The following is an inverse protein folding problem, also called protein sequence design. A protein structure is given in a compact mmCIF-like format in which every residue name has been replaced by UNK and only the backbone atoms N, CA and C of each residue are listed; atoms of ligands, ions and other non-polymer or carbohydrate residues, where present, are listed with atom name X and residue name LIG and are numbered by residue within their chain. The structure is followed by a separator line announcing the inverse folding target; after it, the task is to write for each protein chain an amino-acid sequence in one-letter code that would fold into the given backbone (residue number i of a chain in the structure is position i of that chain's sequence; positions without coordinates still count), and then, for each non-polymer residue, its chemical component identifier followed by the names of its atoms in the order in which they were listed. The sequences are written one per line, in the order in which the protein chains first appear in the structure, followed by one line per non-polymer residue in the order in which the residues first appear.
data_IF_074681510556
#
_entry.id   IF_074681510556
#
_cell.length_a   1.000
_cell.length_b   1.000
_cell.length_c   1.000
_cell.angle_alpha   90.00
_cell.angle_beta   90.00
_cell.angle_gamma   90.00
#
_symmetry.space_group_name_H-M   'P 1'
#
loop_
_entity.id
_entity.type
_entity.pdbx_description
1 polymer ?
#
# COMPACT_ATOMS: atom_id res chain seq x y z
N UNK A 1 4.63 13.99 4.69
CA UNK A 1 4.62 13.55 3.83
C UNK A 1 3.25 13.69 2.49
N UNK A 2 2.19 13.24 3.47
CA UNK A 2 0.91 13.40 3.28
C UNK A 2 0.17 14.10 3.97
N UNK A 3 -0.88 14.90 3.68
CA UNK A 3 -1.74 15.77 4.40
C UNK A 3 -2.76 15.67 3.88
N UNK A 4 -3.71 15.51 4.79
CA UNK A 4 -5.57 15.05 4.03
C UNK A 4 -6.05 16.41 5.32
N UNK A 5 -6.99 16.88 4.67
CA UNK A 5 -7.64 18.18 5.53
C UNK A 5 -8.95 17.87 5.05
N UNK A 6 -10.14 17.63 5.43
CA UNK A 6 -11.72 17.38 5.23
C UNK A 6 -11.99 16.65 3.92
N UNK A 7 -11.29 15.84 4.33
CA UNK A 7 -11.11 15.00 2.91
C UNK A 7 -12.92 14.15 3.52
N UNK A 8 -13.76 14.34 2.14
CA UNK A 8 -15.24 13.58 2.24
C UNK A 8 -15.14 12.42 0.90
N UNK A 9 -15.55 11.37 0.90
CA UNK A 9 -15.93 10.26 -0.22
C UNK A 9 -17.35 9.86 0.10
N UNK A 10 -18.11 10.25 -1.36
CA UNK A 10 -19.40 9.81 -1.13
C UNK A 10 -20.20 9.34 -2.45
N UNK A 11 -21.10 8.69 -2.62
CA UNK A 11 -21.87 8.21 -3.73
C UNK A 11 -23.16 9.09 -3.68
N UNK A 12 -23.48 9.76 -4.77
CA UNK A 12 -25.13 10.81 -4.86
C UNK A 12 -25.64 9.42 -5.73
N UNK A 13 -26.58 9.17 -5.11
CA UNK A 13 -27.84 7.92 -5.77
C UNK A 13 -28.70 9.38 -5.85
N UNK A 14 -29.71 9.12 -6.96
CA UNK A 14 -30.65 10.04 -6.82
C UNK A 14 -31.08 11.09 -5.83
N UNK A 15 -31.71 10.35 -4.91
CA UNK A 15 -32.28 11.52 -3.35
C UNK A 15 -31.32 11.09 -2.47
N UNK A 16 -30.34 10.39 -2.42
CA UNK A 16 -29.79 10.42 -1.27
C UNK A 16 -28.42 10.11 -1.79
N UNK A 17 -27.43 11.06 -0.53
CA UNK A 17 -25.69 10.98 -0.60
C UNK A 17 -25.42 9.96 0.27
N UNK A 18 -24.74 8.59 0.42
CA UNK A 18 -24.34 7.81 1.13
C UNK A 18 -22.43 8.52 1.03
N UNK A 19 -22.06 8.49 2.67
CA UNK A 19 -21.05 9.00 2.95
C UNK A 19 -20.34 7.68 3.06
N UNK A 20 -18.92 7.35 2.37
CA UNK A 20 -18.24 6.31 2.59
C UNK A 20 -16.93 6.97 3.98
N UNK A 21 -16.61 7.89 3.26
CA UNK A 21 -15.46 8.50 4.17
C UNK A 21 -16.42 10.33 4.69
N UNK A 22 -16.03 10.30 6.07
CA UNK A 22 -15.91 11.85 6.41
C UNK A 22 -15.17 12.85 6.99
N UNK A 23 -15.00 14.15 6.72
CA UNK A 23 -14.14 15.01 7.22
C UNK A 23 -12.43 14.05 7.87
N UNK A 24 -12.21 13.81 7.02
CA UNK A 24 -11.05 12.89 7.32
C UNK A 24 -9.56 13.51 7.46
N UNK A 25 -9.28 14.16 8.68
CA UNK A 25 -7.93 14.61 8.76
C UNK A 25 -6.69 13.98 9.36
N UNK A 26 -5.62 13.95 8.22
CA UNK A 26 -4.31 12.97 8.73
C UNK A 26 -3.34 13.70 8.45
N UNK A 27 -2.25 13.43 8.90
CA UNK A 27 -1.06 14.20 8.53
C UNK A 27 -0.29 12.47 8.75
N UNK A 28 0.93 12.56 7.59
CA UNK A 28 1.98 10.93 7.39
C UNK A 28 3.02 11.78 7.47
N UNK A 29 3.92 11.42 7.96
CA UNK A 29 5.20 12.02 7.79
C UNK A 29 6.17 10.75 7.01
N UNK A 30 7.40 11.36 6.13
CA UNK A 30 8.41 10.51 5.49
C UNK A 30 8.88 9.55 6.12
N UNK A 31 8.75 8.37 6.17
CA UNK A 31 9.53 7.05 6.93
C UNK A 31 8.52 7.02 7.94
N UNK A 32 7.44 7.34 7.52
CA UNK A 32 6.46 6.46 9.02
C UNK A 32 5.95 5.38 8.62
N UNK A 33 5.43 4.11 9.29
CA UNK A 33 5.18 2.78 9.33
C UNK A 33 3.61 3.27 10.08
N UNK A 34 2.33 3.37 9.04
CA UNK A 34 0.85 3.72 9.74
C UNK A 34 0.27 2.60 9.44
N UNK A 35 -0.57 2.36 10.14
CA UNK A 35 -1.57 1.08 10.13
C UNK A 35 -3.13 1.57 9.89
N UNK A 36 -3.27 1.23 9.52
CA UNK A 36 -5.12 2.20 9.20
C UNK A 36 -6.17 0.17 9.40
N UNK A 37 -6.79 0.25 11.07
CA UNK A 37 -7.31 -0.28 11.66
C UNK A 37 -9.11 0.11 11.38
N UNK A 38 -9.99 -0.86 11.45
CA UNK A 38 -10.92 -0.96 11.67
C UNK A 38 -12.33 -1.91 10.98
N UNK A 39 -13.55 -2.42 11.42
CA UNK A 39 -14.23 -3.28 11.24
C UNK A 39 -14.43 -2.99 9.05
N UNK A 40 -14.86 -4.58 8.85
CA UNK A 40 -15.13 -4.35 7.66
C UNK A 40 -16.68 -3.36 7.18
N UNK A 41 -15.81 -2.49 6.09
CA UNK A 41 -16.63 -1.63 5.47
C UNK A 41 -16.72 -0.27 6.09
N UNK A 42 -15.77 0.21 7.36
CA UNK A 42 -15.54 1.45 7.55
C UNK A 42 -14.88 2.14 6.84
N UNK A 43 -14.41 1.64 5.35
CA UNK A 43 -13.82 2.53 4.34
C UNK A 43 -12.03 3.35 4.73
N UNK A 44 -12.13 1.91 5.04
CA UNK A 44 -10.24 1.43 4.92
C UNK A 44 -9.52 1.48 3.62
N UNK A 45 -10.31 0.48 2.66
CA UNK A 45 -9.73 0.57 1.51
C UNK A 45 -9.93 1.47 0.23
N UNK A 46 -10.92 2.62 0.75
CA UNK A 46 -11.01 3.53 -0.21
C UNK A 46 -10.33 4.52 0.26
N UNK A 47 -10.01 4.92 1.53
CA UNK A 47 -8.97 6.02 1.89
C UNK A 47 -7.27 5.65 1.31
N UNK A 48 -7.41 4.49 1.43
CA UNK A 48 -6.01 3.95 0.81
C UNK A 48 -5.74 4.14 -0.83
N UNK A 49 -7.01 3.80 -1.51
CA UNK A 49 -7.16 4.34 -3.22
C UNK A 49 -7.09 5.54 -3.05
N UNK A 50 -7.60 6.43 -2.41
CA UNK A 50 -7.65 8.09 -2.57
C UNK A 50 -6.05 8.32 -2.21
N UNK A 51 -5.07 7.49 -1.27
CA UNK A 51 -4.41 8.11 -0.55
C UNK A 51 -3.19 7.50 -2.07
N UNK A 52 -3.38 6.16 -2.59
CA UNK A 52 -2.72 5.79 -4.26
C UNK A 52 -3.19 6.99 -5.01
N UNK A 53 -4.09 7.69 -5.13
CA UNK A 53 -4.55 8.01 -6.44
C UNK A 53 -5.14 6.98 -7.41
N UNK A 54 -5.69 5.96 -6.71
CA UNK A 54 -6.63 4.95 -7.51
C UNK A 54 -8.12 5.37 -7.69
N UNK A 55 -8.55 6.19 -6.71
CA UNK A 55 -9.97 7.00 -6.48
C UNK A 55 -9.46 8.63 -5.97
N UNK A 56 -10.90 9.05 -6.37
CA UNK A 56 -10.72 10.64 -5.69
C UNK A 56 -11.72 10.77 -4.44
N UNK A 57 -10.96 11.53 -3.92
CA UNK A 57 -11.80 12.23 -2.89
C UNK A 57 -13.46 13.22 -3.71
N UNK A 58 -14.13 13.28 -2.87
CA UNK A 58 -15.42 13.65 -3.40
C UNK A 58 -15.36 15.23 -2.92
N UNK A 59 -14.43 15.77 -1.55
CA UNK A 59 -14.49 17.28 -1.39
C UNK A 59 -12.95 17.04 -0.25
N UNK A 60 -12.51 18.22 0.18
CA UNK A 60 -11.69 18.42 0.62
C UNK A 60 -10.16 18.64 0.01
N UNK A 61 -9.11 18.77 1.01
CA UNK A 61 -7.62 18.74 0.25
C UNK A 61 -6.57 17.58 0.65
N UNK A 62 -6.05 17.15 -0.23
CA UNK A 62 -5.23 16.61 -0.16
C UNK A 62 -3.83 17.08 -1.01
N UNK A 63 -2.91 17.31 -0.09
CA UNK A 63 -1.25 16.93 -0.16
C UNK A 63 -0.36 16.35 -0.65
N UNK A 64 0.75 16.10 -1.06
CA UNK A 64 1.29 14.49 -1.02
C UNK A 64 2.94 15.50 -1.58
N UNK A 65 3.77 14.99 -0.81
CA UNK A 65 5.14 15.43 -0.90
C UNK A 65 5.68 17.20 -1.44
N UNK A 66 4.24 17.73 -0.61
CA UNK A 66 4.34 18.82 -0.96
C UNK A 66 3.49 20.04 -1.78
N UNK A 67 3.05 18.99 -2.65
CA UNK A 67 2.13 19.27 -3.89
C UNK A 67 0.81 19.06 -3.70
N UNK A 68 -0.20 20.04 -4.29
CA UNK A 68 -1.89 19.79 -4.02
C UNK A 68 -2.33 18.73 -4.97
N UNK A 69 -2.33 17.71 -4.28
CA UNK A 69 -2.72 16.89 -5.65
C UNK A 69 -4.37 16.40 -5.71
N UNK A 70 -5.53 17.28 -5.35
CA UNK A 70 -6.49 17.61 -5.40
C UNK A 70 -7.01 17.44 -7.18
N UNK A 71 -7.86 16.61 -7.34
CA UNK A 71 -7.86 16.53 -9.05
C UNK A 71 -7.50 16.44 -9.64
N UNK A 72 -6.27 15.67 -9.73
CA UNK A 72 -5.01 15.30 -10.92
C UNK A 72 -6.04 14.84 -11.95
N UNK A 73 -5.35 15.41 -13.10
CA UNK A 73 -5.22 14.69 -14.55
C UNK A 73 -5.09 13.38 -14.90
N UNK A 74 -5.70 12.43 -14.90
CA UNK A 74 -5.21 10.76 -15.06
C UNK A 74 -3.95 10.54 -15.82
N UNK A 75 -3.08 11.65 -16.14
CA UNK A 75 -1.54 11.68 -16.51
C UNK A 75 -0.96 11.46 -15.74
N UNK A 76 -1.15 12.87 -14.58
CA UNK A 76 -0.37 13.15 -13.51
C UNK A 76 -0.53 12.04 -12.42
N UNK A 77 -1.35 11.44 -12.21
CA UNK A 77 -1.94 10.40 -11.42
C UNK A 77 -0.83 9.51 -11.99
N UNK A 78 -0.73 8.92 -13.05
CA UNK A 78 0.05 8.14 -13.67
C UNK A 78 1.44 8.14 -13.50
N UNK A 79 2.06 9.53 -13.33
CA UNK A 79 3.79 9.79 -13.48
C UNK A 79 3.47 9.85 -11.34
N UNK A 80 2.53 9.81 -10.97
CA UNK A 80 2.63 9.81 -9.60
C UNK A 80 2.92 8.30 -9.24
N UNK A 81 2.32 7.61 -9.82
CA UNK A 81 2.02 6.13 -9.30
C UNK A 81 3.27 5.17 -9.96
N UNK A 82 3.99 5.69 -11.33
CA UNK A 82 5.04 5.41 -11.49
C UNK A 82 6.28 5.31 -10.76
N UNK A 83 6.65 7.33 -10.37
CA UNK A 83 7.55 7.58 -9.55
C UNK A 83 7.97 7.00 -8.09
N UNK A 84 6.67 7.12 -7.46
CA UNK A 84 6.54 7.26 -6.18
C UNK A 84 5.76 6.81 -5.15
N UNK A 85 4.96 5.48 -5.41
CA UNK A 85 3.87 4.67 -5.41
C UNK A 85 4.09 3.13 -5.46
N UNK A 86 4.02 2.49 -4.77
CA UNK A 86 3.83 0.65 -4.88
C UNK A 86 2.64 0.70 -4.32
N UNK A 87 2.09 -0.87 -5.01
CA UNK A 87 0.65 -1.47 -4.04
C UNK A 87 1.41 -2.86 -3.77
N UNK A 88 0.58 -3.12 -2.56
CA UNK A 88 0.38 -4.55 -2.14
C UNK A 88 -0.74 -4.93 -2.31
N UNK A 89 -1.31 -6.27 -2.84
CA UNK A 89 -2.90 -6.22 -2.36
C UNK A 89 -3.06 -7.39 -1.90
N UNK A 90 -4.08 -8.04 -0.89
CA UNK A 90 -4.46 -9.40 -0.72
C UNK A 90 -4.67 -9.96 -1.56
N UNK A 91 -4.90 -10.26 -2.77
CA UNK A 91 -4.99 -10.94 -4.34
C UNK A 91 -3.70 -10.90 -4.89
N UNK A 92 -3.04 -10.39 -4.70
CA UNK A 92 -1.63 -10.71 -4.78
C UNK A 92 -2.06 -9.90 -6.28
N UNK A 93 -2.46 -9.93 -7.54
CA UNK A 93 -2.94 -9.10 -8.59
C UNK A 93 -1.18 -9.41 -9.52
N UNK A 94 -1.16 -10.83 -9.63
CA UNK A 94 -0.09 -11.28 -10.34
C UNK A 94 -0.89 -11.40 -11.87
N UNK A 95 0.17 -11.17 -12.76
CA UNK A 95 -0.33 -11.69 -14.17
C UNK A 95 -0.02 -13.24 -14.84
N UNK A 96 -0.72 -14.00 -14.52
CA UNK A 96 -0.84 -15.38 -14.83
C UNK A 96 0.36 -15.86 -16.05
N UNK A 97 -0.17 -15.47 -17.31
CA UNK A 97 0.59 -15.53 -18.32
C UNK A 97 1.98 -14.68 -17.80
N UNK A 98 2.68 -13.96 -17.17
CA UNK A 98 3.86 -13.81 -17.28
C UNK A 98 4.51 -14.55 -16.01
N UNK A 99 6.28 -14.90 -16.34
CA UNK A 99 6.92 -15.31 -15.12
C UNK A 99 7.03 -14.52 -14.47
N UNK A 100 7.71 -14.81 -12.87
CA UNK A 100 8.21 -14.45 -11.88
C UNK A 100 9.21 -13.02 -12.20
N UNK A 101 9.47 -13.19 -12.72
CA UNK A 101 10.94 -12.04 -13.20
C UNK A 101 10.28 -11.28 -14.13
N UNK A 102 9.16 -11.48 -15.04
CA UNK A 102 8.28 -10.47 -16.17
C UNK A 102 7.41 -9.85 -15.05
N UNK A 103 6.94 -10.32 -14.22
CA UNK A 103 5.69 -9.56 -12.98
C UNK A 103 6.18 -8.66 -12.72
N UNK A 104 8.00 -9.06 -12.03
CA UNK A 104 8.19 -8.30 -11.73
C UNK A 104 9.45 -6.61 -11.98
N UNK A 105 9.83 -7.29 -13.34
CA UNK A 105 10.27 -6.36 -14.25
C UNK A 105 9.02 -4.90 -14.65
N UNK A 106 7.46 -5.37 -14.90
CA UNK A 106 6.60 -5.04 -15.77
C UNK A 106 6.68 -3.46 -15.29
N UNK A 107 6.66 -2.94 -13.90
CA UNK A 107 6.98 -1.21 -13.20
C UNK A 107 8.05 -0.58 -14.33
N UNK A 108 9.38 -1.55 -14.17
CA UNK A 108 10.17 -0.74 -14.91
C UNK A 108 9.97 -0.63 -16.11
N UNK A 109 9.19 -1.46 -17.01
CA UNK A 109 9.15 -1.37 -18.59
C UNK A 109 8.05 0.03 -18.93
N UNK A 110 7.02 0.69 -17.70
CA UNK A 110 6.34 1.67 -17.99
C UNK A 110 7.18 2.75 -17.48
N UNK A 111 8.60 2.59 -16.68
CA UNK A 111 9.00 3.70 -16.49
C UNK A 111 9.76 4.28 -17.76
N UNK A 112 10.65 3.24 -18.83
CA UNK A 112 11.27 3.37 -19.92
C UNK A 112 12.52 3.30 -19.31
N UNK A 113 12.82 1.90 -18.60
CA UNK A 113 14.30 1.96 -17.83
C UNK A 113 14.36 1.34 -19.13
N UNK A 114 16.14 1.39 -19.35
CA UNK A 114 17.04 0.93 -20.22
C UNK A 114 17.34 -1.04 -19.51
N UNK A 115 17.09 -1.90 -21.16
CA UNK A 115 17.30 -3.06 -20.67
C UNK A 115 18.15 -3.53 -19.93
N UNK A 116 19.56 -3.15 -19.66
CA UNK A 116 20.73 -3.83 -19.10
C UNK A 116 20.97 -3.33 -17.48
N UNK A 117 19.83 -1.94 -17.36
CA UNK A 117 19.54 -1.52 -15.95
C UNK A 117 18.33 -2.25 -15.51
N UNK A 118 17.30 -3.19 -16.19
CA UNK A 118 16.03 -3.62 -16.07
C UNK A 118 16.90 -4.68 -15.27
N UNK A 119 17.36 -5.60 -16.02
CA UNK A 119 18.14 -7.02 -15.84
C UNK A 119 19.44 -6.71 -14.99
N UNK A 120 19.95 -5.78 -14.30
CA UNK A 120 20.11 -5.77 -12.75
C UNK A 120 19.86 -5.75 -11.75
N UNK A 121 18.44 -4.46 -11.18
CA UNK A 121 17.63 -4.44 -10.61
C UNK A 121 16.96 -5.55 -10.32
N UNK A 122 16.11 -6.41 -11.69
CA UNK A 122 15.40 -7.58 -11.16
C UNK A 122 16.26 -8.50 -10.37
N UNK A 123 17.69 -8.69 -10.65
CA UNK A 123 18.18 -10.01 -10.51
C UNK A 123 18.62 -9.47 -8.96
N UNK A 124 18.76 -8.06 -8.38
CA UNK A 124 19.10 -7.48 -7.20
C UNK A 124 17.75 -7.91 -6.09
N UNK A 125 16.66 -7.50 -6.59
CA UNK A 125 15.03 -7.61 -6.13
C UNK A 125 15.38 -9.06 -5.59
N UNK A 126 15.01 -10.04 -6.58
CA UNK A 126 14.73 -11.50 -6.76
C UNK A 126 16.25 -11.95 -5.89
N UNK A 127 16.98 -11.51 -5.24
CA UNK A 127 18.47 -12.12 -4.63
C UNK A 127 17.98 -11.32 -3.27
N UNK A 128 17.70 -10.01 -3.16
CA UNK A 128 17.17 -9.23 -1.53
C UNK A 128 15.72 -10.69 -1.60
N UNK A 129 15.07 -10.81 -2.05
CA UNK A 129 13.46 -11.98 -1.29
C UNK A 129 14.04 -13.05 -2.11
N UNK A 130 15.45 -13.63 -1.52
CA UNK A 130 15.54 -15.25 -1.71
C UNK A 130 14.27 -16.21 -3.10
N UNK A 131 14.71 -15.25 -4.18
CA UNK A 131 13.32 -16.01 -5.17
C UNK A 131 14.00 -16.21 -6.29
N UNK A 132 15.25 -16.34 -6.46
CA UNK A 132 15.99 -16.17 -7.56
C UNK A 132 15.55 -17.66 -8.11
N UNK A 133 15.73 -18.84 -7.35
CA UNK A 133 14.95 -19.97 -8.19
C UNK A 133 13.78 -20.18 -8.82
N UNK A 134 12.86 -19.25 -8.18
CA UNK A 134 11.93 -19.35 -9.32
C UNK A 134 11.49 -18.04 -10.29
N UNK A 135 12.30 -17.76 -10.63
CA UNK A 135 12.03 -16.50 -11.69
C UNK A 135 11.51 -16.31 -12.85
N UNK A 136 11.86 -18.29 -13.35
CA UNK A 136 11.08 -18.66 -14.54
C UNK A 136 9.70 -19.40 -14.33
N UNK A 137 9.53 -18.90 -12.79
CA UNK A 137 8.04 -19.71 -12.97
C UNK A 137 6.78 -19.01 -12.97
N UNK A 138 5.73 -19.31 -12.97
CA UNK A 138 4.46 -18.31 -13.08
C UNK A 138 3.38 -18.74 -12.02
N UNK A 139 2.93 -17.21 -11.64
CA UNK A 139 1.75 -17.47 -10.58
C UNK A 139 1.29 -18.38 -10.24
N UNK A 140 0.62 -19.32 -11.18
CA UNK A 140 0.11 -20.57 -10.56
C UNK A 140 0.42 -21.70 -9.99
N UNK A 141 2.36 -21.67 -10.55
CA UNK A 141 2.94 -22.40 -9.93
C UNK A 141 3.67 -22.30 -8.18
N UNK A 142 3.36 -20.99 -7.66
CA UNK A 142 3.38 -20.89 -6.60
C UNK A 142 2.77 -20.86 -5.28
N UNK A 143 2.69 -20.78 -4.16
CA UNK A 143 2.02 -20.74 -3.15
C UNK A 143 1.95 -19.18 -2.79
N UNK A 144 0.85 -19.37 -1.75
CA UNK A 144 -0.23 -18.03 -1.98
C UNK A 144 1.38 -17.02 -0.84
N UNK A 145 1.96 -17.69 -0.07
CA UNK A 145 3.13 -16.41 0.04
C UNK A 145 4.21 -16.34 -0.74
N UNK A 146 4.83 -17.01 -1.16
CA UNK A 146 5.33 -16.87 -2.64
C UNK A 146 4.80 -15.66 -3.93
N UNK A 147 3.84 -15.94 -4.35
CA UNK A 147 3.00 -14.86 -4.84
C UNK A 147 2.71 -13.58 -4.08
N UNK A 148 2.88 -13.73 -2.65
CA UNK A 148 2.60 -12.25 -1.84
C UNK A 148 3.81 -11.80 -2.24
N UNK A 149 5.01 -12.39 -1.80
CA UNK A 149 6.59 -12.06 -1.94
C UNK A 149 6.50 -11.32 -3.47
N UNK A 150 6.37 -11.96 -4.74
CA UNK A 150 6.77 -11.48 -5.94
C UNK A 150 5.72 -9.88 -6.07
N UNK A 151 4.72 -10.38 -5.16
CA UNK A 151 3.69 -8.95 -5.22
C UNK A 151 4.45 -7.69 -4.68
N UNK A 152 5.25 -7.82 -3.35
CA UNK A 152 5.94 -6.90 -2.86
C UNK A 152 7.07 -6.73 -3.49
N UNK A 153 7.90 -7.61 -4.23
CA UNK A 153 8.80 -7.52 -4.98
C UNK A 153 8.66 -6.50 -5.95
N UNK A 154 7.21 -7.06 -6.84
CA UNK A 154 7.07 -5.68 -7.86
C UNK A 154 6.69 -4.05 -7.50
N UNK A 155 5.95 -4.02 -6.04
CA UNK A 155 5.76 -2.90 -5.81
C UNK A 155 6.91 -2.00 -5.31
N UNK A 156 8.28 -2.44 -5.38
CA UNK A 156 8.92 -1.67 -4.44
C UNK A 156 10.35 -1.76 -5.88
N UNK A 157 10.19 -2.36 -6.71
CA UNK A 157 11.33 -2.34 -7.67
C UNK A 157 11.77 -1.08 -8.40
N UNK A 158 10.66 -0.36 -8.37
CA UNK A 158 10.51 1.34 -8.60
C UNK A 158 11.00 2.36 -7.57
N UNK A 159 11.68 1.35 -6.63
CA UNK A 159 12.08 2.54 -5.08
C UNK A 159 10.86 3.31 -4.53
N UNK A 160 9.49 3.00 -4.57
CA UNK A 160 8.63 4.24 -4.17
C UNK A 160 8.78 4.77 -2.66
N UNK A 161 8.54 5.83 -2.95
CA UNK A 161 8.69 6.54 -1.55
C UNK A 161 7.35 6.02 -1.23
N UNK A 162 6.54 5.67 -1.31
CA UNK A 162 5.27 5.14 -0.15
C UNK A 162 4.97 3.61 -0.97
N UNK A 163 4.56 2.91 0.07
CA UNK A 163 4.17 1.79 0.11
C UNK A 163 2.97 1.57 0.78
N UNK A 164 1.74 0.91 -0.54
CA UNK A 164 0.13 1.15 0.51
C UNK A 164 -0.14 -0.48 -0.03
N UNK A 165 -0.23 -0.70 1.57
CA UNK A 165 -0.75 -2.39 1.11
C UNK A 165 -2.00 -2.83 1.98
N UNK A 166 -3.04 -3.04 1.24
CA UNK A 166 -4.38 -3.41 1.71
C UNK A 166 -4.24 -5.31 1.97
N UNK A 167 -5.03 -5.36 2.83
CA UNK A 167 -4.48 -6.26 3.94
C UNK A 167 -3.46 -7.90 3.35
N UNK A 168 -2.41 -7.43 3.38
CA UNK A 168 -0.97 -7.98 2.57
C UNK A 168 -0.68 -9.31 3.18
N UNK A 169 -1.34 -9.65 4.23
CA UNK A 169 -1.37 -10.98 4.78
C UNK A 169 -2.40 -11.34 4.90
N UNK A 170 -3.68 -10.83 4.69
CA UNK A 170 -5.09 -11.46 4.80
C UNK A 170 -5.03 -13.24 4.57
N UNK A 171 -4.76 -13.57 3.45
CA UNK A 171 -4.72 -15.11 2.55
C UNK A 171 -3.53 -15.46 2.90
N UNK A 172 -2.60 -15.45 4.12
CA UNK A 172 -1.47 -16.10 4.24
C UNK A 172 -1.85 -17.17 5.93
N UNK A 173 -0.75 -18.30 5.80
CA UNK A 173 -0.63 -18.41 7.02
C UNK A 173 0.13 -17.35 7.88
N UNK A 174 -0.11 -17.91 9.13
CA UNK A 174 0.59 -17.25 10.17
C UNK A 174 1.89 -16.96 10.16
N UNK A 175 2.82 -17.95 10.14
CA UNK A 175 4.27 -17.64 9.80
C UNK A 175 5.00 -16.84 8.01
N UNK A 176 4.11 -17.66 6.95
CA UNK A 176 4.05 -16.30 5.91
C UNK A 176 3.56 -15.24 5.91
N UNK A 177 2.87 -14.91 7.04
CA UNK A 177 2.15 -13.37 7.19
C UNK A 177 3.63 -12.51 7.67
N UNK A 178 4.48 -13.19 8.73
CA UNK A 178 5.24 -12.77 10.10
C UNK A 178 6.26 -12.48 8.83
N UNK A 179 6.92 -13.54 7.69
CA UNK A 179 7.94 -13.69 7.05
C UNK A 179 7.40 -11.59 6.15
N UNK A 180 6.19 -11.63 5.64
CA UNK A 180 6.10 -10.38 4.77
C UNK A 180 6.32 -9.12 5.39
N UNK A 181 5.68 -9.24 6.97
CA UNK A 181 5.41 -7.78 7.79
C UNK A 181 7.11 -7.66 8.27
N UNK A 182 7.62 -8.65 8.08
CA UNK A 182 9.21 -8.33 8.71
C UNK A 182 10.09 -8.01 7.38
N UNK A 183 9.49 -8.03 6.12
CA UNK A 183 10.26 -7.42 4.95
C UNK A 183 9.63 -6.02 4.94
N UNK A 184 8.39 -5.98 5.34
CA UNK A 184 8.18 -4.45 5.73
C UNK A 184 8.48 -3.73 6.42
N UNK A 185 8.81 -4.13 7.29
CA UNK A 185 9.74 -3.42 8.74
C UNK A 185 10.97 -2.89 8.04
N UNK A 186 11.83 -4.20 6.83
CA UNK A 186 12.47 -3.62 6.87
C UNK A 186 13.02 -2.16 5.59
N UNK A 187 11.88 -2.75 5.11
CA UNK A 187 11.44 -1.39 4.10
C UNK A 187 11.19 -0.25 4.24
N UNK A 188 10.86 -0.12 5.24
CA UNK A 188 10.63 0.87 6.39
C UNK A 188 11.80 1.14 7.24
N UNK A 189 12.65 0.20 7.61
CA UNK A 189 13.67 1.11 8.21
C UNK A 189 15.10 1.46 7.05
N UNK A 190 14.43 1.33 5.84
CA UNK A 190 15.50 1.43 4.69
C UNK A 190 14.56 2.86 4.06
N UNK A 191 13.71 3.67 4.88
CA UNK A 191 13.19 4.67 4.92
C UNK A 191 11.93 4.88 3.88
N UNK A 192 11.49 3.70 3.35
CA UNK A 192 10.01 3.50 2.58
C UNK A 192 8.83 3.73 3.63
N UNK A 193 8.50 5.02 3.13
CA UNK A 193 6.94 4.91 4.32
C UNK A 193 5.96 3.90 3.68
N UNK A 194 5.51 3.49 4.80
CA UNK A 194 4.21 2.39 4.69
C UNK A 194 2.74 2.77 5.10
N UNK A 195 1.81 2.29 4.81
CA UNK A 195 0.88 2.65 4.79
C UNK A 195 -0.49 1.20 4.52
N UNK A 196 -0.44 0.48 6.08
CA UNK A 196 -0.77 -0.74 5.67
C UNK A 196 -2.66 -0.57 6.10
N UNK A 197 -3.44 -1.18 5.59
CA UNK A 197 -4.86 -1.65 5.70
C UNK A 197 -4.96 -2.92 6.61
N UNK A 198 -5.58 -2.97 7.45
CA UNK A 198 -5.43 -4.73 8.37
C UNK A 198 -6.22 -4.98 9.51
N UNK A 199 -7.13 -5.95 9.67
CA UNK A 199 -8.08 -6.08 10.95
C UNK A 199 -7.11 -6.32 11.71
N UNK A 200 -5.97 -7.44 11.44
CA UNK A 200 -5.54 -8.41 12.43
C UNK A 200 -4.70 -7.58 13.32
N UNK A 201 -5.00 -7.18 14.83
CA UNK A 201 -4.01 -6.34 15.65
C UNK A 201 -2.59 -6.75 16.12
N UNK A 202 -2.32 -8.09 15.57
CA UNK A 202 -0.58 -9.08 15.42
C UNK A 202 -0.15 -8.17 14.07
N UNK A 203 -0.64 -7.98 13.87
CA UNK A 203 0.17 -7.33 12.17
C UNK A 203 -0.10 -6.02 11.91
N UNK A 204 -1.15 -5.22 12.48
CA UNK A 204 -1.29 -3.85 13.37
C UNK A 204 -0.05 -3.46 14.01
N UNK A 205 0.22 -4.41 14.64
CA UNK A 205 1.74 -4.20 15.83
C UNK A 205 3.11 -3.50 15.38
N UNK A 206 3.35 -4.43 13.64
CA UNK A 206 4.45 -3.87 12.74
C UNK A 206 4.38 -2.55 13.00
N UNK A 207 3.34 -1.54 12.48
CA UNK A 207 3.29 -0.18 12.55
C UNK A 207 3.82 0.32 13.53
N UNK A 208 4.32 1.70 13.16
CA UNK A 208 4.84 2.55 14.46
C UNK A 208 3.51 3.54 15.05
N UNK A 209 2.56 3.37 13.82
CA UNK A 209 0.88 4.45 14.70
C UNK A 209 0.11 3.60 13.95
N UNK A 210 -0.66 3.43 14.88
CA UNK A 210 -2.29 2.95 14.63
C UNK A 210 -3.62 3.73 14.92
N UNK A 211 -4.17 3.85 13.43
CA UNK A 211 -4.97 4.35 13.16
C UNK A 211 -6.38 4.14 13.02
N UNK A 212 -7.78 4.06 14.07
CA UNK A 212 -8.69 3.49 13.83
C UNK A 212 -9.48 4.23 12.73
N UNK A 213 -10.30 3.71 11.89
CA UNK A 213 -11.67 3.79 11.25
C UNK A 213 -12.80 3.41 11.42
N UNK A 214 -13.66 3.97 11.82
CA UNK A 214 -15.29 3.71 12.04
C UNK A 214 -16.12 4.47 11.58
N UNK A 215 -17.09 3.79 10.54
CA UNK A 215 -18.06 4.41 9.60
C UNK A 215 -17.77 5.62 9.20
N UNK A 216 -16.70 5.61 8.41
CA UNK A 216 -16.18 6.50 7.73
C UNK A 216 -15.16 8.06 8.45
N UNK A 217 -15.15 7.71 9.56
CA UNK A 217 -14.34 8.25 10.13
C UNK A 217 -13.14 8.10 11.11
N UNK A 218 -11.96 8.89 11.01
CA UNK A 218 -10.68 8.66 12.19
C UNK A 218 -11.38 8.57 13.63
N UNK A 219 -11.52 7.85 14.30
CA UNK A 219 -11.84 7.36 15.78
C UNK A 219 -10.83 8.29 16.16
N UNK A 220 -10.28 9.22 17.24
CA UNK A 220 -9.68 9.92 17.89
C UNK A 220 -9.42 9.14 18.89
N UNK A 221 -7.99 9.04 19.23
CA UNK A 221 -6.81 8.30 19.57
C UNK A 221 -7.83 7.87 21.27
N UNK A 222 -7.48 7.19 22.05
CA UNK A 222 -8.22 7.23 23.27
C UNK A 222 -6.93 7.18 24.41
N UNK A 223 -6.26 8.22 24.36
CA UNK A 223 -5.22 8.40 25.31
C UNK A 223 -5.01 7.26 26.46
N UNK A 224 -6.28 6.67 26.93
CA UNK A 224 -6.06 5.94 27.98
C UNK A 224 -5.31 4.28 27.31
N UNK A 225 -4.49 4.02 26.24
CA UNK A 225 -4.36 2.84 25.49
C UNK A 225 -2.59 3.21 25.19
N UNK A 226 -2.18 3.98 25.99
CA UNK A 226 -0.45 3.79 26.27
C UNK A 226 -0.52 3.50 27.32
N UNK A 227 -1.39 2.99 28.48
CA UNK A 227 -1.21 2.09 30.02
C UNK A 227 -1.17 0.74 30.26
N UNK A 228 -0.96 0.00 28.94
CA UNK A 228 -0.52 -1.26 29.06
C UNK A 228 0.86 -1.85 28.87
N UNK A 229 1.95 -1.13 28.52
CA UNK A 229 3.49 -1.58 28.70
C UNK A 229 3.98 -0.75 29.92
N UNK A 230 3.85 -1.34 31.26
CA UNK A 230 4.78 -0.87 32.01
C UNK A 230 4.70 -2.36 32.72
#
# INVERSE_FOLDING_TARGET
MIQLRDIDKYIDKRFQRTFILKGINLDIEEGEFVTIMGPSGAGKSTLLNILGFLDDASEGEYTFLGETVHNLSEKKKSEYHKSHIGFVFQAYHLIDELTVYENIEMPLLYRKVKSKQRKAMVADILDRFNIVAKKDLFPPQLSGGQQQVVGVARAIIGSPKLLLADEPTGNLHSEQSEQIMDMFKKLNDDGVTIIQVTHSEKMAAYGNRIINLKDGALVKEDPYNQAVES
#
